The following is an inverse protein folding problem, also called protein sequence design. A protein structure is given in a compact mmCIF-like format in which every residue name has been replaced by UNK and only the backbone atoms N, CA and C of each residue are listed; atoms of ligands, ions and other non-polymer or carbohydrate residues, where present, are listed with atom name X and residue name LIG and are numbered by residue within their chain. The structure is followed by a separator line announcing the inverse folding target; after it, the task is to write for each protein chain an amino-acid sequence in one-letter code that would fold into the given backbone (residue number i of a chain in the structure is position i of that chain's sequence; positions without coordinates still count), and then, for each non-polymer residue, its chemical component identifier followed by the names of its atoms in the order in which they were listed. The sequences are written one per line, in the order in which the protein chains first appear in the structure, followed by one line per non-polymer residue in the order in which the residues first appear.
data_IF_449367201913
#
_entry.id   IF_449367201913
#
_cell.length_a   1.000
_cell.length_b   1.000
_cell.length_c   1.000
_cell.angle_alpha   90.00
_cell.angle_beta   90.00
_cell.angle_gamma   90.00
#
_symmetry.space_group_name_H-M   'P 1'
#
loop_
_entity.id
_entity.type
_entity.pdbx_description
1 polymer ?
#
# COMPACT_ATOMS: atom_id res chain seq x y z
N UNK A 1 53.83 28.39 29.13
CA UNK A 1 53.14 28.54 29.72
C UNK A 1 51.43 28.56 28.77
N UNK A 2 51.57 27.01 28.32
CA UNK A 2 49.82 26.50 27.37
C UNK A 2 49.13 26.02 28.32
N UNK A 3 47.87 27.23 28.12
CA UNK A 3 46.25 26.55 29.02
C UNK A 3 45.63 25.57 28.19
N UNK A 4 45.22 24.78 28.01
CA UNK A 4 44.62 23.88 27.28
C UNK A 4 43.41 23.12 27.57
N UNK A 5 42.50 24.36 27.35
CA UNK A 5 41.09 24.67 27.66
C UNK A 5 40.19 22.88 27.18
N UNK A 6 39.67 21.97 27.88
CA UNK A 6 38.97 20.83 27.75
C UNK A 6 37.64 21.33 27.98
N UNK A 7 37.30 21.40 26.51
CA UNK A 7 35.79 20.98 26.35
C UNK A 7 35.10 19.96 26.16
N UNK A 8 34.23 19.32 27.81
CA UNK A 8 33.09 18.60 27.68
C UNK A 8 31.53 18.58 27.02
N UNK A 9 31.75 17.66 25.98
CA UNK A 9 30.55 17.80 25.20
C UNK A 9 29.60 16.50 25.83
N UNK A 10 28.61 16.34 26.55
CA UNK A 10 27.52 15.68 26.85
C UNK A 10 26.60 15.52 25.74
N UNK A 11 27.01 14.75 25.01
CA UNK A 11 25.41 13.65 24.46
C UNK A 11 24.41 12.99 24.72
N UNK A 12 23.11 13.44 24.63
CA UNK A 12 22.17 12.96 25.11
C UNK A 12 21.60 12.40 24.18
N UNK A 13 21.37 10.66 24.22
CA UNK A 13 21.15 10.07 23.38
C UNK A 13 19.51 9.25 23.76
N UNK A 14 18.39 10.06 22.92
CA UNK A 14 17.19 9.26 23.13
C UNK A 14 16.64 7.99 22.09
N UNK A 15 17.09 6.95 23.05
CA UNK A 15 16.21 5.97 22.69
C UNK A 15 14.96 5.63 22.40
N UNK A 16 14.45 5.68 21.22
CA UNK A 16 13.04 5.69 20.69
C UNK A 16 12.61 4.15 20.61
N UNK A 17 11.60 3.35 21.77
CA UNK A 17 11.30 2.52 21.87
C UNK A 17 9.65 2.42 20.93
N UNK A 18 10.36 1.64 19.99
CA UNK A 18 8.82 0.81 19.12
C UNK A 18 8.82 -0.01 19.92
N UNK A 19 7.44 -0.23 20.09
CA UNK A 19 6.65 -1.32 20.75
C UNK A 19 5.77 -1.45 19.27
N UNK A 20 5.53 -2.77 18.98
CA UNK A 20 5.22 -3.45 17.99
C UNK A 20 3.82 -3.21 18.40
N UNK A 21 3.03 -2.76 17.23
CA UNK A 21 1.16 -2.97 17.10
C UNK A 21 0.80 -4.31 17.13
N UNK A 22 -0.57 -4.62 18.21
CA UNK A 22 -0.83 -5.79 18.53
C UNK A 22 -1.50 -6.34 17.25
N UNK A 23 -1.07 -7.40 16.92
CA UNK A 23 -1.07 -8.48 15.90
C UNK A 23 -2.99 -9.14 16.64
N UNK A 24 -3.94 -8.79 16.03
CA UNK A 24 -5.03 -9.34 16.14
C UNK A 24 -5.17 -10.89 16.88
N UNK A 25 -5.33 -11.46 18.24
CA UNK A 25 -5.11 -12.94 18.54
C UNK A 25 -6.10 -13.69 17.72
N UNK A 26 -7.36 -12.93 17.38
CA UNK A 26 -8.15 -14.32 16.29
C UNK A 26 -8.60 -13.46 14.88
N UNK A 27 -8.66 -13.66 13.63
CA UNK A 27 -8.45 -13.93 12.97
C UNK A 27 -9.82 -14.15 12.09
N UNK A 28 -10.86 -15.02 12.98
CA UNK A 28 -12.23 -15.01 12.68
C UNK A 28 -13.30 -14.73 12.74
N UNK A 29 -13.41 -12.77 13.27
CA UNK A 29 -13.46 -12.10 13.42
C UNK A 29 -13.82 -11.19 12.60
N UNK A 30 -12.32 -10.46 12.71
CA UNK A 30 -11.55 -9.27 12.43
C UNK A 30 -12.03 -8.79 10.71
N UNK A 31 -12.28 -9.73 9.81
CA UNK A 31 -13.17 -9.31 8.68
C UNK A 31 -14.27 -8.60 8.91
N UNK A 32 -15.08 -9.80 9.01
CA UNK A 32 -16.72 -9.43 9.76
C UNK A 32 -17.11 -8.01 10.64
N UNK A 33 -15.70 -7.85 11.24
CA UNK A 33 -16.00 -6.47 12.36
C UNK A 33 -15.95 -5.11 10.94
N UNK A 34 -14.80 -5.35 10.34
CA UNK A 34 -14.34 -4.18 9.30
C UNK A 34 -15.39 -4.25 8.11
N UNK A 35 -16.08 -5.44 8.26
CA UNK A 35 -17.09 -4.66 7.12
C UNK A 35 -17.83 -4.35 7.29
N UNK A 36 -18.72 -5.19 9.17
CA UNK A 36 -19.87 -4.21 10.02
C UNK A 36 -19.48 -2.71 10.55
N UNK A 37 -18.43 -2.20 10.39
CA UNK A 37 -18.05 -1.11 10.57
C UNK A 37 -18.41 -0.22 9.71
N UNK A 38 -18.50 -0.63 8.17
CA UNK A 38 -18.29 -0.11 7.13
C UNK A 38 -19.28 0.07 6.72
N UNK A 39 -20.54 -0.73 7.02
CA UNK A 39 -21.96 -0.73 6.58
C UNK A 39 -22.64 0.39 7.90
N UNK A 40 -21.55 0.11 9.09
CA UNK A 40 -22.90 1.62 10.33
C UNK A 40 -21.82 2.85 9.52
N UNK A 41 -20.88 3.00 9.27
CA UNK A 41 -20.37 4.70 9.29
C UNK A 41 -21.42 4.71 7.53
N UNK A 42 -21.76 3.95 6.85
CA UNK A 42 -22.45 4.19 5.42
C UNK A 42 -23.95 4.34 5.80
N UNK A 43 -24.64 3.51 6.80
CA UNK A 43 -26.20 4.01 7.70
C UNK A 43 -26.14 5.84 8.14
N UNK A 44 -24.62 5.95 9.00
CA UNK A 44 -24.29 7.39 9.50
C UNK A 44 -24.72 8.83 8.26
N UNK A 45 -24.17 8.21 7.41
CA UNK A 45 -24.43 8.81 6.33
C UNK A 45 -25.75 9.35 5.41
N UNK A 46 -26.88 8.65 6.09
CA UNK A 46 -28.16 8.58 5.56
C UNK A 46 -29.29 9.40 6.83
N UNK A 47 -28.14 9.83 8.28
CA UNK A 47 -29.22 10.17 9.33
C UNK A 47 -28.72 11.46 9.16
N UNK A 48 -29.46 12.82 10.18
CA UNK A 48 -29.69 13.49 10.20
C UNK A 48 -30.48 13.74 11.70
N UNK A 49 -30.20 14.60 12.41
CA UNK A 49 -30.86 15.26 13.67
C UNK A 49 -32.44 14.95 13.39
N UNK A 50 -33.07 15.26 12.63
CA UNK A 50 -34.44 14.90 12.47
C UNK A 50 -35.21 13.46 12.16
N UNK A 51 -34.05 12.60 12.45
CA UNK A 51 -34.09 10.97 11.21
C UNK A 51 -34.76 10.58 13.00
N UNK A 52 -35.79 9.41 12.72
CA UNK A 52 -36.49 8.86 13.79
C UNK A 52 -35.39 7.44 13.88
N UNK A 53 -34.98 7.44 15.50
CA UNK A 53 -34.34 6.25 15.86
C UNK A 53 -34.75 5.71 17.20
N UNK A 54 -34.18 4.37 17.40
CA UNK A 54 -34.34 4.10 19.10
C UNK A 54 -34.18 4.72 20.06
N UNK A 55 -34.56 4.93 21.39
CA UNK A 55 -33.95 5.49 22.31
C UNK A 55 -32.92 4.47 23.15
N UNK A 56 -31.69 5.12 23.18
CA UNK A 56 -30.60 4.53 23.56
C UNK A 56 -29.81 3.89 22.29
N UNK A 57 -29.83 4.53 21.62
CA UNK A 57 -29.10 4.00 19.94
C UNK A 57 -28.17 5.69 19.65
N UNK A 58 -26.76 5.20 19.81
CA UNK A 58 -25.53 5.94 19.44
C UNK A 58 -25.62 5.99 17.81
N UNK A 59 -24.83 7.24 17.21
CA UNK A 59 -24.60 7.59 15.98
C UNK A 59 -24.06 8.54 15.32
N UNK A 60 -23.27 8.79 14.34
CA UNK A 60 -22.45 9.78 13.81
C UNK A 60 -23.12 10.56 12.98
N UNK A 61 -23.39 11.91 13.18
CA UNK A 61 -23.84 12.38 12.27
C UNK A 61 -23.51 13.76 12.21
N UNK A 62 -22.76 14.60 10.76
CA UNK A 62 -21.76 14.95 10.33
C UNK A 62 -20.52 15.33 11.66
N UNK A 63 -20.10 14.13 11.18
CA UNK A 63 -18.81 14.11 12.52
C UNK A 63 -19.08 14.28 13.97
N UNK A 64 -20.00 14.40 14.18
CA UNK A 64 -20.23 14.49 15.21
C UNK A 64 -20.86 13.17 16.35
N UNK A 65 -20.83 12.92 17.73
CA UNK A 65 -21.21 11.82 18.25
C UNK A 65 -22.53 12.27 18.73
N UNK A 66 -23.93 11.85 18.16
CA UNK A 66 -24.85 11.52 18.81
C UNK A 66 -25.98 10.61 19.40
N UNK A 67 -26.76 10.71 20.45
CA UNK A 67 -27.71 9.75 21.12
C UNK A 67 -29.31 9.96 20.84
N UNK A 68 -29.67 8.74 20.56
CA UNK A 68 -31.24 8.92 20.58
C UNK A 68 -32.00 9.04 22.22
N UNK A 69 -32.48 10.02 22.29
CA UNK A 69 -33.01 10.35 23.13
C UNK A 69 -34.80 10.70 23.01
N UNK A 70 -35.90 9.69 23.01
CA UNK A 70 -37.40 10.31 22.84
C UNK A 70 -37.80 9.79 21.21
N UNK A 71 -36.86 9.38 20.98
CA UNK A 71 -36.86 8.79 19.31
C UNK A 71 -36.44 9.97 18.25
N UNK A 72 -35.95 11.10 18.90
CA UNK A 72 -34.76 12.37 17.82
C UNK A 72 -33.39 11.98 18.53
N UNK A 73 -32.73 12.10 17.76
CA UNK A 73 -30.93 12.49 17.91
C UNK A 73 -30.71 13.81 18.52
N UNK A 74 -30.24 13.83 19.97
CA UNK A 74 -29.72 14.88 20.45
C UNK A 74 -28.83 15.94 19.55
N UNK A 75 -28.33 17.02 19.86
CA UNK A 75 -27.45 17.99 19.17
C UNK A 75 -26.17 17.07 19.84
N UNK A 76 -25.53 17.00 18.51
CA UNK A 76 -24.19 16.45 18.18
C UNK A 76 -23.08 16.97 18.79
N UNK A 77 -22.40 16.21 20.01
CA UNK A 77 -21.13 16.21 20.66
C UNK A 77 -20.03 16.22 19.64
N UNK A 78 -19.22 17.55 19.50
CA UNK A 78 -18.00 17.47 18.96
C UNK A 78 -16.96 16.33 19.61
N UNK A 79 -16.05 15.94 18.56
CA UNK A 79 -15.10 14.88 18.94
C UNK A 79 -13.83 15.46 19.47
N UNK A 80 -13.72 17.23 19.16
CA UNK A 80 -12.51 17.69 19.09
C UNK A 80 -11.73 18.17 17.71
N UNK A 81 -10.22 19.34 17.77
CA UNK A 81 -10.41 19.25 16.66
C UNK A 81 -9.61 18.33 15.68
N UNK A 82 -9.66 17.93 14.69
CA UNK A 82 -9.52 16.95 13.78
C UNK A 82 -10.09 15.31 14.25
N UNK A 83 -10.93 15.19 14.98
CA UNK A 83 -11.26 13.95 15.57
C UNK A 83 -12.78 14.18 14.58
N UNK A 84 -13.47 12.81 13.96
CA UNK A 84 -14.62 12.46 13.84
C UNK A 84 -14.73 11.74 14.69
N UNK A 85 -16.10 11.72 14.88
CA UNK A 85 -17.15 10.24 15.24
C UNK A 85 -17.60 9.18 14.08
N UNK A 86 -16.75 8.23 14.15
CA UNK A 86 -16.30 7.20 13.21
C UNK A 86 -16.71 5.63 14.00
N UNK A 87 -17.58 4.50 13.38
CA UNK A 87 -17.44 3.50 13.46
C UNK A 87 -16.31 2.46 13.36
N UNK A 88 -15.65 1.76 14.31
CA UNK A 88 -14.19 0.96 14.42
C UNK A 88 -14.98 -0.61 14.66
N UNK A 89 -13.90 -1.63 13.75
CA UNK A 89 -14.01 -2.85 14.07
C UNK A 89 -13.61 -3.02 16.15
N UNK A 90 -14.13 -3.88 16.48
CA UNK A 90 -13.73 -4.51 17.51
C UNK A 90 -12.50 -4.82 17.38
N UNK A 91 -11.45 -5.20 18.14
CA UNK A 91 -10.21 -6.15 18.18
C UNK A 91 -10.11 -7.43 18.45
N UNK A 92 -11.10 -7.58 19.94
CA UNK A 92 -10.82 -8.33 20.93
C UNK A 92 -11.95 -8.99 21.21
N UNK A 93 -13.41 -8.90 19.96
CA UNK A 93 -14.80 -9.51 20.77
C UNK A 93 -15.54 -9.20 19.13
N UNK A 94 -16.61 -9.78 18.90
CA UNK A 94 -17.38 -9.35 18.19
C UNK A 94 -18.15 -8.35 17.63
N UNK A 95 -17.87 -7.61 16.92
CA UNK A 95 -18.67 -6.17 16.17
C UNK A 95 -17.97 -4.92 16.20
N UNK A 96 -18.49 -3.80 16.52
CA UNK A 96 -17.67 -2.60 16.35
C UNK A 96 -18.48 -1.58 17.54
N UNK A 97 -17.17 -0.43 17.76
CA UNK A 97 -17.44 0.53 18.63
C UNK A 97 -17.82 1.99 17.99
N UNK A 98 -18.56 2.95 18.18
CA UNK A 98 -18.45 4.25 17.81
C UNK A 98 -17.43 4.82 18.60
N UNK A 99 -16.70 5.80 18.23
CA UNK A 99 -15.71 6.75 19.09
C UNK A 99 -15.46 7.74 18.16
N UNK A 100 -14.67 8.93 18.69
CA UNK A 100 -13.74 9.88 17.81
C UNK A 100 -12.50 8.99 17.48
N UNK A 101 -12.12 9.22 16.32
CA UNK A 101 -10.83 8.96 15.92
C UNK A 101 -10.83 9.70 14.16
N UNK A 102 -9.42 9.63 14.08
CA UNK A 102 -8.94 10.47 13.14
C UNK A 102 -9.55 9.61 11.94
N UNK A 103 -10.10 10.30 10.06
CA UNK A 103 -10.59 9.32 9.67
C UNK A 103 -8.91 8.82 8.90
N UNK A 104 -8.29 8.99 8.99
CA UNK A 104 -7.23 8.16 8.22
C UNK A 104 -7.01 7.14 9.10
N UNK A 105 -6.90 7.35 9.93
CA UNK A 105 -6.40 5.90 11.46
C UNK A 105 -7.49 4.70 11.17
N UNK A 106 -9.16 5.49 11.14
CA UNK A 106 -10.33 4.93 11.33
C UNK A 106 -10.11 3.64 9.89
N UNK A 107 -10.10 4.57 8.58
CA UNK A 107 -9.54 4.03 7.61
C UNK A 107 -8.33 2.68 7.38
N UNK A 108 -7.22 2.97 8.07
CA UNK A 108 -6.32 2.19 8.57
C UNK A 108 -6.77 0.73 9.04
N UNK A 109 -7.48 1.20 10.72
CA UNK A 109 -7.94 0.32 11.51
C UNK A 109 -8.73 -0.69 10.53
N UNK A 110 -9.64 -0.33 9.92
CA UNK A 110 -10.58 -0.95 8.62
C UNK A 110 -9.58 -1.64 7.74
N UNK A 111 -9.20 -1.05 6.98
CA UNK A 111 -8.43 -1.79 6.14
C UNK A 111 -7.29 -3.44 6.78
N UNK A 112 -6.77 -2.82 8.21
CA UNK A 112 -6.53 -4.10 9.04
C UNK A 112 -6.62 -5.43 9.32
N UNK A 113 -8.13 -5.30 8.83
CA UNK A 113 -8.89 -6.18 9.28
C UNK A 113 -9.01 -7.21 7.64
N UNK A 114 -8.92 -6.60 6.84
CA UNK A 114 -8.98 -7.53 5.39
C UNK A 114 -10.19 -6.49 4.80
N UNK A 115 -10.83 -5.63 5.35
CA UNK A 115 -12.19 -5.31 4.61
C UNK A 115 -11.97 -4.22 3.75
N UNK A 116 -12.37 -4.25 2.77
CA UNK A 116 -11.82 -3.01 1.51
C UNK A 116 -13.12 -2.09 1.12
N UNK A 117 -12.85 -1.13 0.72
CA UNK A 117 -13.55 -0.22 0.56
C UNK A 117 -13.88 1.30 1.38
N UNK A 118 -12.60 1.31 2.05
CA UNK A 118 -12.45 2.75 2.95
C UNK A 118 -13.32 2.72 4.17
N UNK A 119 -14.07 3.82 4.32
CA UNK A 119 -14.49 3.58 5.87
C UNK A 119 -16.14 3.34 5.61
N UNK A 120 -16.98 3.58 4.59
CA UNK A 120 -18.00 2.96 4.69
C UNK A 120 -18.55 1.54 3.47
N UNK A 121 -17.03 1.22 3.04
CA UNK A 121 -17.54 -0.18 2.13
C UNK A 121 -18.30 -0.31 0.66
N UNK A 122 -18.41 0.87 0.47
CA UNK A 122 -18.51 1.66 -0.91
C UNK A 122 -17.61 1.43 -1.70
N UNK A 123 -17.64 0.87 -2.36
CA UNK A 123 -16.72 0.99 -3.64
C UNK A 123 -17.01 2.47 -3.88
N UNK A 124 -15.93 3.38 -3.70
CA UNK A 124 -15.77 4.91 -4.57
C UNK A 124 -16.30 4.79 -5.87
N UNK A 125 -17.66 5.24 -6.33
CA UNK A 125 -17.91 5.47 -7.71
C UNK A 125 -17.35 6.80 -7.69
N UNK A 126 -15.97 6.42 -7.78
CA UNK A 126 -14.91 7.93 -8.20
C UNK A 126 -15.26 7.86 -9.62
N UNK A 127 -15.58 8.77 -10.36
CA UNK A 127 -15.51 9.24 -11.49
C UNK A 127 -14.34 8.99 -12.01
N UNK A 128 -14.16 8.01 -13.14
CA UNK A 128 -12.80 7.84 -13.38
C UNK A 128 -11.81 8.69 -13.19
N UNK A 129 -10.81 8.92 -12.35
CA UNK A 129 -9.66 9.56 -11.78
C UNK A 129 -9.40 10.47 -13.17
N UNK A 130 -8.80 11.75 -13.10
CA UNK A 130 -8.50 12.25 -14.18
C UNK A 130 -7.17 12.64 -14.59
N UNK A 131 -6.15 12.28 -15.04
CA UNK A 131 -4.62 12.67 -15.06
C UNK A 131 -4.28 14.22 -15.10
N UNK A 132 -3.71 14.56 -14.14
CA UNK A 132 -3.59 15.69 -14.09
C UNK A 132 -2.27 16.22 -15.58
N UNK A 133 -2.69 17.97 -16.25
CA UNK A 133 -2.45 18.06 -17.71
C UNK A 133 -0.77 17.97 -18.02
N UNK A 134 -0.22 18.41 -16.53
CA UNK A 134 1.32 18.02 -17.16
C UNK A 134 1.45 16.40 -17.63
N UNK A 135 0.95 15.43 -16.80
CA UNK A 135 1.02 14.27 -17.01
C UNK A 135 0.58 13.64 -18.12
N UNK A 136 -0.20 13.90 -18.90
CA UNK A 136 -0.81 13.53 -20.62
C UNK A 136 0.18 13.74 -21.43
N UNK A 137 1.27 14.29 -21.88
CA UNK A 137 2.34 14.99 -22.61
C UNK A 137 3.74 14.00 -22.46
N UNK A 138 3.40 12.98 -21.44
CA UNK A 138 4.66 11.85 -21.05
C UNK A 138 4.37 11.21 -21.59
N UNK A 139 3.25 10.19 -21.95
CA UNK A 139 2.85 8.94 -22.30
C UNK A 139 2.45 8.75 -23.83
N UNK A 140 3.01 9.95 -24.79
CA UNK A 140 2.85 9.93 -26.03
C UNK A 140 3.66 9.10 -26.92
N UNK A 141 4.00 7.67 -26.56
CA UNK A 141 4.84 7.10 -27.48
C UNK A 141 3.82 5.87 -28.49
N UNK A 142 4.32 5.37 -29.65
CA UNK A 142 3.64 5.21 -30.60
C UNK A 142 2.77 3.89 -30.48
N UNK A 143 1.46 3.89 -30.25
CA UNK A 143 0.50 2.43 -30.20
C UNK A 143 0.44 1.80 -31.31
N UNK A 144 1.32 2.06 -32.47
CA UNK A 144 1.18 1.53 -33.30
C UNK A 144 1.01 -0.11 -33.71
N UNK A 145 1.27 -0.87 -32.53
CA UNK A 145 1.97 -2.41 -32.59
C UNK A 145 1.42 -3.09 -31.55
N UNK A 146 0.34 -2.85 -30.91
CA UNK A 146 -0.48 -3.36 -29.45
C UNK A 146 -1.86 -3.64 -30.04
N UNK A 147 -2.22 -3.52 -31.32
CA UNK A 147 -3.37 -3.94 -32.07
C UNK A 147 -4.10 -5.51 -31.31
N UNK A 148 -4.47 -5.59 -30.79
CA UNK A 148 -5.27 -7.12 -29.96
C UNK A 148 -4.55 -7.40 -28.81
N UNK A 149 -3.89 -6.82 -27.58
CA UNK A 149 -3.71 -7.12 -26.30
C UNK A 149 -4.63 -6.38 -25.06
N UNK A 150 -5.95 -7.52 -24.76
CA UNK A 150 -6.05 -6.77 -23.72
C UNK A 150 -5.51 -6.58 -22.15
N UNK A 151 -4.26 -6.54 -22.75
CA UNK A 151 -2.45 -7.03 -21.58
C UNK A 151 -1.35 -6.53 -22.12
N UNK A 152 -1.16 -5.79 -21.99
CA UNK A 152 0.47 -4.94 -21.71
C UNK A 152 1.07 -7.04 -20.80
N UNK A 153 1.47 -7.68 -21.83
CA UNK A 153 2.13 -8.84 -20.87
C UNK A 153 3.50 -8.78 -21.13
N UNK A 154 3.58 -9.01 -19.77
CA UNK A 154 5.36 -9.21 -19.74
C UNK A 154 5.65 -10.19 -20.30
N UNK A 155 6.01 -10.44 -21.66
CA UNK A 155 6.88 -12.10 -22.19
C UNK A 155 7.69 -12.33 -21.41
N UNK A 156 8.97 -11.33 -21.00
CA UNK A 156 10.23 -11.99 -20.31
C UNK A 156 9.61 -12.21 -18.74
N UNK A 157 8.68 -12.06 -18.00
CA UNK A 157 8.49 -13.31 -16.66
C UNK A 157 9.37 -14.55 -16.91
N UNK A 158 9.40 -14.92 -17.94
CA UNK A 158 10.15 -16.37 -17.89
C UNK A 158 11.56 -16.09 -17.59
N UNK A 159 12.08 -15.44 -18.75
CA UNK A 159 13.35 -15.00 -18.22
C UNK A 159 13.53 -14.44 -16.62
N UNK A 160 12.92 -13.41 -16.09
CA UNK A 160 13.39 -13.19 -15.14
C UNK A 160 13.36 -14.32 -14.20
N UNK A 161 12.53 -14.69 -14.13
CA UNK A 161 12.14 -16.21 -13.38
C UNK A 161 13.67 -16.80 -12.98
N UNK A 162 14.31 -17.03 -14.73
CA UNK A 162 15.42 -18.37 -15.20
C UNK A 162 16.70 -17.68 -14.56
N UNK A 163 16.22 -15.70 -14.85
CA UNK A 163 17.93 -15.75 -14.29
C UNK A 163 17.91 -15.42 -13.29
N UNK A 164 17.21 -15.90 -12.06
CA UNK A 164 17.38 -15.70 -10.58
C UNK A 164 17.71 -17.46 -10.61
N UNK A 165 16.77 -18.40 -10.96
CA UNK A 165 16.95 -19.80 -10.83
C UNK A 165 18.48 -20.00 -10.84
N UNK A 166 18.96 -19.86 -12.16
CA UNK A 166 20.24 -20.16 -12.50
C UNK A 166 20.94 -19.37 -11.65
N UNK A 167 21.63 -18.40 -10.91
CA UNK A 167 22.44 -17.94 -10.50
C UNK A 167 22.00 -18.77 -8.70
N UNK A 168 21.09 -18.78 -8.30
CA UNK A 168 20.83 -19.54 -7.52
C UNK A 168 21.07 -21.14 -7.22
N UNK A 169 21.22 -21.26 -8.42
CA UNK A 169 21.74 -22.63 -8.47
C UNK A 169 23.57 -22.66 -8.25
N UNK A 170 23.78 -22.52 -9.19
CA UNK A 170 25.36 -21.45 -9.06
C UNK A 170 25.62 -21.50 -7.48
N UNK A 171 24.95 -20.78 -6.96
CA UNK A 171 25.71 -20.55 -5.02
C UNK A 171 25.05 -21.73 -4.35
N UNK A 172 24.89 -22.63 -5.09
CA UNK A 172 25.29 -24.16 -4.28
C UNK A 172 23.09 -24.45 -3.44
N UNK A 173 22.63 -23.51 -4.11
CA UNK A 173 21.23 -24.23 -4.05
C UNK A 173 20.37 -25.56 -4.66
N UNK A 174 19.64 -25.73 -4.59
CA UNK A 174 18.63 -27.19 -5.63
C UNK A 174 16.98 -26.19 -5.74
N UNK A 175 16.17 -26.90 -6.50
CA UNK A 175 15.08 -26.82 -7.21
C UNK A 175 14.25 -27.79 -6.74
N UNK A 176 14.63 -28.67 -5.83
CA UNK A 176 13.52 -29.72 -5.87
C UNK A 176 13.12 -29.30 -4.03
N UNK A 177 13.46 -28.98 -3.22
CA UNK A 177 12.89 -28.69 -2.29
C UNK A 177 12.58 -27.40 -1.46
N UNK A 178 11.22 -26.71 -2.69
CA UNK A 178 10.55 -25.24 -2.00
C UNK A 178 11.68 -24.51 -1.83
N UNK A 179 12.80 -24.63 -2.52
CA UNK A 179 14.19 -23.58 -2.13
C UNK A 179 13.78 -22.45 -2.67
N UNK A 180 15.03 -21.41 -1.53
CA UNK A 180 14.68 -19.78 -2.29
C UNK A 180 14.90 -19.87 -4.20
N UNK A 181 15.34 -20.94 -4.83
CA UNK A 181 15.78 -20.62 -6.09
C UNK A 181 14.17 -21.12 -6.72
N UNK A 182 13.43 -21.74 -6.08
CA UNK A 182 12.00 -21.95 -6.68
C UNK A 182 11.10 -20.43 -6.31
N UNK A 183 11.27 -20.60 -4.87
CA UNK A 183 10.17 -19.31 -4.20
C UNK A 183 10.44 -18.35 -4.62
N UNK A 184 11.56 -17.45 -4.30
CA UNK A 184 11.72 -16.52 -5.00
C UNK A 184 11.61 -15.97 -6.36
N UNK A 185 11.98 -16.80 -7.11
CA UNK A 185 12.03 -16.72 -8.83
C UNK A 185 10.46 -16.95 -8.89
N UNK A 186 9.88 -18.14 -8.77
CA UNK A 186 8.72 -17.99 -9.20
C UNK A 186 7.63 -17.66 -8.25
N UNK A 187 7.50 -18.44 -7.08
CA UNK A 187 5.79 -18.44 -6.60
C UNK A 187 5.73 -16.94 -6.13
N UNK A 188 6.97 -16.10 -5.68
CA UNK A 188 6.67 -14.74 -4.78
C UNK A 188 7.48 -14.02 -6.05
N UNK A 189 8.44 -14.35 -6.51
CA UNK A 189 8.77 -13.57 -8.24
C UNK A 189 8.10 -12.90 -8.66
N UNK A 190 7.01 -14.25 -9.31
CA UNK A 190 6.26 -14.12 -10.53
C UNK A 190 5.01 -13.12 -10.24
N UNK A 191 4.51 -14.12 -9.13
CA UNK A 191 3.32 -13.29 -8.19
C UNK A 191 3.10 -11.56 -7.61
N UNK A 192 4.52 -11.39 -7.43
CA UNK A 192 4.66 -9.68 -6.80
C UNK A 192 4.79 -9.02 -8.09
N UNK A 193 4.97 -9.55 -9.70
CA UNK A 193 5.19 -8.42 -10.77
C UNK A 193 3.86 -8.43 -11.38
N UNK A 194 2.79 -9.53 -10.84
CA UNK A 194 1.50 -9.20 -11.18
C UNK A 194 0.56 -7.70 -10.76
N UNK A 195 0.31 -7.23 -11.96
CA UNK A 195 -1.03 -6.33 -12.02
C UNK A 195 -1.71 -6.21 -10.53
N UNK A 196 -1.67 -7.35 -9.75
CA UNK A 196 -2.99 -7.39 -8.48
C UNK A 196 -1.84 -7.62 -7.31
N UNK A 197 -0.90 -7.83 -7.15
CA UNK A 197 -0.17 -7.86 -6.03
C UNK A 197 -0.41 -6.72 -5.28
N UNK A 198 0.27 -6.48 -3.93
CA UNK A 198 0.63 -5.39 -2.86
C UNK A 198 1.88 -4.89 -3.68
N UNK A 199 1.56 -3.15 -4.12
CA UNK A 199 2.97 -2.42 -4.23
C UNK A 199 3.94 -2.51 -3.45
N UNK A 200 4.21 -3.41 -2.58
CA UNK A 200 5.42 -3.71 -1.80
C UNK A 200 5.67 -4.74 -1.89
N UNK A 201 4.68 -5.75 -2.37
CA UNK A 201 5.36 -7.70 -2.65
C UNK A 201 6.87 -7.41 -3.49
N UNK A 202 6.97 -6.72 -4.90
CA UNK A 202 8.02 -6.74 -4.83
C UNK A 202 9.51 -6.51 -4.54
N UNK A 203 9.03 -5.39 -3.65
CA UNK A 203 10.36 -4.93 -3.12
C UNK A 203 9.96 -6.31 -1.60
N UNK A 204 9.64 -6.79 -1.18
CA UNK A 204 9.80 -7.50 0.24
C UNK A 204 10.26 -8.62 -0.76
N UNK A 205 9.79 -9.35 -1.93
CA UNK A 205 10.77 -9.83 -2.74
C UNK A 205 11.93 -9.87 -3.06
N UNK A 206 12.45 -8.39 -3.54
CA UNK A 206 13.99 -8.06 -3.92
C UNK A 206 14.79 -8.35 -2.59
N UNK A 207 13.89 -7.73 -1.27
CA UNK A 207 14.90 -7.89 -0.10
C UNK A 207 15.34 -9.32 0.35
N UNK A 208 13.92 -10.06 0.42
CA UNK A 208 14.66 -11.68 0.27
C UNK A 208 15.54 -12.03 -0.47
N UNK A 209 15.35 -11.81 -1.82
CA UNK A 209 16.63 -12.02 -2.16
C UNK A 209 17.75 -11.59 -2.29
N UNK A 210 18.15 -10.61 -1.71
CA UNK A 210 19.26 -9.79 -1.47
C UNK A 210 19.86 -10.61 0.07
N UNK A 211 19.03 -10.99 0.85
CA UNK A 211 19.04 -11.64 2.16
C UNK A 211 19.75 -12.86 2.01
N UNK A 212 18.89 -13.49 1.34
CA UNK A 212 19.50 -15.26 0.35
C UNK A 212 20.88 -14.84 -0.25
N UNK A 213 21.03 -13.90 -0.62
CA UNK A 213 22.54 -13.36 -1.54
C UNK A 213 23.89 -13.18 -0.09
N UNK A 214 23.24 -12.39 0.87
CA UNK A 214 24.42 -12.99 2.18
C UNK A 214 24.53 -13.95 2.83
N UNK A 215 23.59 -14.96 2.61
CA UNK A 215 23.85 -15.77 3.75
C UNK A 215 25.02 -16.96 3.80
N UNK A 216 25.44 -17.14 4.47
CA UNK A 216 26.53 -18.42 4.68
C UNK A 216 26.36 -19.73 3.26
N UNK A 217 27.68 -18.78 2.95
CA UNK A 217 27.56 -20.49 2.05
C UNK A 217 27.80 -20.01 0.75
N UNK A 218 26.59 -18.88 0.52
CA UNK A 218 26.58 -18.44 -1.06
C UNK A 218 27.88 -17.35 -1.75
N UNK A 219 28.43 -18.60 -3.09
CA UNK A 219 29.69 -18.05 -3.10
C UNK A 219 30.03 -16.64 -4.56
N UNK A 220 28.31 -16.41 -5.22
CA UNK A 220 28.49 -15.76 -6.04
C UNK A 220 27.44 -14.47 -5.81
N UNK A 221 27.59 -14.12 -4.72
CA UNK A 221 26.92 -12.87 -3.64
C UNK A 221 26.77 -11.75 -4.80
N UNK A 222 27.71 -11.12 -5.10
CA UNK A 222 27.54 -10.15 -5.80
C UNK A 222 26.67 -9.88 -7.09
N UNK A 223 26.61 -11.21 -8.27
CA UNK A 223 25.45 -11.63 -8.94
C UNK A 223 24.51 -11.81 -8.57
N UNK A 224 24.24 -12.45 -7.63
CA UNK A 224 22.62 -12.28 -6.95
C UNK A 224 21.74 -10.89 -6.82
N UNK A 225 22.56 -9.88 -5.68
CA UNK A 225 22.49 -8.80 -5.49
C UNK A 225 22.38 -7.94 -6.37
N UNK A 226 23.19 -8.19 -7.71
CA UNK A 226 22.90 -7.51 -8.84
C UNK A 226 21.58 -7.74 -9.46
N UNK A 227 21.23 -9.20 -9.63
CA UNK A 227 20.38 -9.74 -9.94
C UNK A 227 18.59 -9.19 -9.12
N UNK A 228 19.21 -9.07 -8.41
CA UNK A 228 17.99 -8.73 -6.83
C UNK A 228 17.18 -7.12 -7.20
N UNK A 229 18.61 -6.65 -7.65
CA UNK A 229 18.28 -4.97 -7.92
C UNK A 229 17.77 -5.06 -9.48
N UNK A 230 17.58 -5.64 -10.23
CA UNK A 230 17.59 -6.18 -11.54
C UNK A 230 16.19 -6.42 -11.39
N UNK A 231 15.70 -7.15 -10.45
CA UNK A 231 14.05 -7.70 -10.36
C UNK A 231 13.56 -6.27 -9.73
N UNK A 232 13.80 -5.68 -8.56
CA UNK A 232 13.54 -4.29 -7.58
C UNK A 232 13.07 -3.95 -8.76
N UNK A 233 13.74 -3.09 -10.19
CA UNK A 233 13.40 -1.90 -10.90
C UNK A 233 12.76 -3.07 -11.89
N UNK A 234 12.21 -3.56 -11.67
CA UNK A 234 11.24 -4.51 -13.31
C UNK A 234 10.05 -3.77 -12.69
N UNK A 235 9.44 -3.69 -14.41
CA UNK A 235 8.26 -3.33 -14.23
C UNK A 235 7.50 -3.98 -13.78
N UNK A 236 6.34 -3.57 -13.50
CA UNK A 236 5.04 -4.64 -13.18
C UNK A 236 4.07 -4.79 -14.40
N UNK A 237 3.11 -5.71 -14.28
CA UNK A 237 2.12 -5.93 -15.47
C UNK A 237 1.45 -5.29 -15.04
N UNK A 238 0.62 -4.81 -16.07
CA UNK A 238 -0.59 -3.39 -16.19
C UNK A 238 -1.89 -3.95 -17.28
N UNK A 239 -3.11 -3.58 -16.52
CA UNK A 239 -4.30 -3.95 -17.10
C UNK A 239 -5.04 -2.65 -17.62
N UNK A 240 -5.55 -3.48 -18.74
CA UNK A 240 -6.50 -1.99 -18.82
C UNK A 240 -7.76 -2.25 -18.32
N UNK A 241 -8.02 -1.18 -17.61
CA UNK A 241 -9.73 -1.44 -16.49
C UNK A 241 -10.46 0.30 -17.03
N UNK A 242 -11.36 0.00 -17.65
CA UNK A 242 -12.12 0.54 -18.22
C UNK A 242 -11.64 1.61 -19.34
N UNK A 243 -10.98 1.27 -20.40
CA UNK A 243 -9.92 2.16 -21.50
C UNK A 243 -8.76 2.47 -21.14
N UNK A 244 -8.66 2.65 -19.49
CA UNK A 244 -7.50 3.14 -19.27
C UNK A 244 -6.41 2.12 -18.82
N UNK A 245 -4.46 2.09 -19.23
CA UNK A 245 -3.91 1.23 -18.67
C UNK A 245 -3.39 1.88 -17.43
N UNK A 246 -3.48 1.82 -16.52
CA UNK A 246 -2.79 2.90 -15.50
C UNK A 246 -1.47 2.36 -15.22
N UNK A 247 -0.67 3.23 -14.37
CA UNK A 247 0.64 3.11 -13.79
C UNK A 247 0.96 2.17 -12.32
N UNK A 248 1.50 1.60 -12.82
CA UNK A 248 1.51 0.77 -11.04
C UNK A 248 1.79 1.23 -10.04
N UNK A 249 1.57 1.17 -8.66
CA UNK A 249 1.47 2.54 -7.56
C UNK A 249 2.98 1.93 -7.29
N UNK A 250 3.73 2.25 -6.69
CA UNK A 250 5.05 2.30 -6.00
C UNK A 250 4.94 2.05 -4.53
N UNK A 251 5.48 1.15 -3.78
CA UNK A 251 5.76 0.45 -2.42
C UNK A 251 5.54 2.16 -1.64
N UNK A 252 5.35 1.95 -0.62
CA UNK A 252 5.16 3.19 0.41
C UNK A 252 6.14 2.91 2.03
N UNK A 253 7.13 1.90 1.40
CA UNK A 253 7.83 1.66 2.96
C UNK A 253 9.30 1.87 2.33
N UNK A 254 10.06 1.77 3.32
CA UNK A 254 11.96 1.78 3.32
C UNK A 254 12.37 0.42 2.64
N UNK A 255 13.30 -0.16 1.80
CA UNK A 255 13.69 -1.45 1.90
C UNK A 255 14.71 -1.07 2.95
N UNK A 256 14.08 -3.21 3.63
CA UNK A 256 15.04 -3.48 4.39
C UNK A 256 16.44 -3.74 4.42
N UNK A 257 16.81 -3.83 3.17
CA UNK A 257 18.31 -4.07 2.40
C UNK A 257 18.78 -2.91 1.73
N UNK A 258 19.91 -2.49 2.47
CA UNK A 258 20.48 -1.17 1.93
C UNK A 258 21.19 -1.30 0.50
N UNK A 259 21.18 -2.10 -0.24
CA UNK A 259 21.72 -2.66 -1.57
C UNK A 259 20.59 -1.80 -2.25
N UNK A 260 19.12 -1.87 -1.87
CA UNK A 260 18.05 -1.47 -2.95
C UNK A 260 17.41 -0.51 -2.46
N UNK A 261 17.84 0.41 -1.55
CA UNK A 261 16.86 1.24 -1.01
C UNK A 261 17.27 2.39 -1.77
N UNK A 262 15.74 3.26 -2.60
CA UNK A 262 16.02 4.46 -3.18
C UNK A 262 15.52 3.29 -4.58
N UNK A 263 15.69 2.11 -4.83
CA UNK A 263 15.54 1.26 -6.21
C UNK A 263 13.96 1.40 -6.10
N UNK A 264 13.42 1.57 -7.41
CA UNK A 264 11.85 1.32 -7.29
C UNK A 264 11.56 0.41 -8.67
N UNK A 265 10.21 0.17 -8.90
CA UNK A 265 9.69 -0.72 -10.12
C UNK A 265 9.98 0.39 -10.94
N UNK A 266 10.09 0.12 -12.01
CA UNK A 266 9.99 1.02 -13.27
C UNK A 266 8.43 0.82 -13.81
N UNK A 267 7.95 1.85 -14.58
CA UNK A 267 6.44 1.45 -15.30
C UNK A 267 6.68 0.92 -16.31
N UNK A 268 5.87 0.05 -16.89
CA UNK A 268 5.64 -0.43 -18.38
C UNK A 268 5.75 0.86 -19.58
N UNK A 269 6.25 0.78 -20.41
CA UNK A 269 5.61 1.48 -21.79
C UNK A 269 4.29 1.76 -22.29
N UNK A 270 3.66 2.80 -22.49
CA UNK A 270 1.87 2.72 -22.67
C UNK A 270 1.22 2.42 -21.67
N UNK A 271 1.79 2.96 -20.39
CA UNK A 271 0.97 3.29 -19.11
C UNK A 271 0.39 4.53 -19.22
N UNK A 272 -0.77 4.98 -18.89
CA UNK A 272 -1.10 6.66 -17.99
C UNK A 272 -0.35 6.79 -16.99
N UNK A 273 0.89 7.82 -17.21
CA UNK A 273 1.52 8.06 -15.82
C UNK A 273 0.82 9.00 -15.44
N UNK A 274 -0.19 9.33 -15.66
CA UNK A 274 -1.23 10.01 -14.80
C UNK A 274 -1.94 9.38 -13.95
N UNK A 275 -2.19 8.28 -14.21
CA UNK A 275 -3.10 7.51 -13.36
C UNK A 275 -2.45 6.08 -12.93
N UNK A 276 -2.71 5.69 -12.22
CA UNK A 276 -2.02 4.84 -10.99
C UNK A 276 -3.22 3.92 -10.55
N UNK A 277 -3.10 2.47 -10.55
CA UNK A 277 -3.90 1.97 -9.43
C UNK A 277 -3.76 0.08 -10.26
N UNK A 278 -4.41 -0.54 -10.25
CA UNK A 278 -4.55 -1.89 -10.67
C UNK A 278 -6.26 -2.57 -10.59
N UNK A 279 -6.13 -3.97 -10.75
CA UNK A 279 -7.16 -5.01 -10.29
C UNK A 279 -8.13 -4.74 -8.70
N UNK A 280 -6.83 -5.11 -7.90
CA UNK A 280 -7.57 -5.50 -6.54
C UNK A 280 -7.22 -3.59 -5.94
N UNK A 281 -6.76 -2.41 -6.21
CA UNK A 281 -6.49 -1.12 -5.91
C UNK A 281 -7.26 -0.02 -7.11
N UNK A 282 -8.15 0.96 -5.99
CA UNK A 282 -8.62 2.21 -6.58
C UNK A 282 -7.80 2.65 -7.99
N UNK A 283 -8.11 3.18 -8.88
CA UNK A 283 -7.80 3.96 -9.64
C UNK A 283 -7.46 5.22 -8.94
N UNK A 284 -6.15 6.02 -9.13
CA UNK A 284 -6.29 7.06 -8.33
C UNK A 284 -5.40 8.02 -9.43
N UNK A 285 -5.54 9.59 -9.49
CA UNK A 285 -4.72 10.48 -9.84
C UNK A 285 -3.39 10.56 -9.75
N UNK A 286 -2.40 10.60 -10.16
CA UNK A 286 -0.64 10.91 -9.77
C UNK A 286 -1.14 12.56 -9.13
N UNK A 287 -0.40 12.22 -7.94
CA UNK A 287 -0.12 13.22 -6.50
C UNK A 287 -1.00 12.67 -5.31
N UNK A 288 -1.47 11.24 -5.58
CA UNK A 288 -2.18 10.74 -4.52
C UNK A 288 -0.88 9.82 -3.76
N UNK A 289 -0.87 9.28 -2.81
CA UNK A 289 -0.29 8.54 -1.85
C UNK A 289 0.25 7.24 -2.78
N UNK A 290 1.44 6.65 -3.22
CA UNK A 290 1.59 5.50 -4.26
C UNK A 290 1.73 5.93 -5.20
N UNK A 291 1.45 7.21 -5.45
CA UNK A 291 2.04 7.45 -7.35
C UNK A 291 3.65 8.14 -7.14
N UNK A 292 4.04 8.12 -6.31
CA UNK A 292 5.74 8.71 -6.16
C UNK A 292 6.17 7.10 -5.02
N UNK A 293 7.11 6.94 -6.04
CA UNK A 293 8.38 6.22 -4.50
C UNK A 293 7.92 6.94 -3.06
N UNK A 294 8.35 6.05 -2.30
CA UNK A 294 8.76 6.84 -0.92
C UNK A 294 9.60 7.60 -0.66
N UNK A 295 9.56 8.22 0.15
CA UNK A 295 9.82 9.22 0.42
C UNK A 295 10.21 10.39 -0.38
N UNK A 296 9.56 10.35 -1.51
CA UNK A 296 9.63 11.53 -2.56
C UNK A 296 7.79 12.66 -2.49
N UNK A 297 7.98 13.38 -2.88
CA UNK A 297 7.11 14.64 -2.75
C UNK A 297 6.60 14.46 -4.41
N UNK A 298 5.48 14.57 -4.75
CA UNK A 298 4.97 14.42 -6.25
C UNK A 298 4.44 16.29 -6.67
N UNK A 299 4.85 16.43 -7.34
CA UNK A 299 4.42 18.24 -8.31
C UNK A 299 4.13 17.41 -9.63
N UNK A 300 2.88 17.90 -9.12
CA UNK A 300 1.24 17.39 -10.50
C UNK A 300 2.01 18.65 -11.39
N UNK A 301 1.98 19.59 -11.29
CA UNK A 301 2.53 20.53 -12.45
C UNK A 301 3.11 20.02 -13.61
N UNK A 302 4.62 19.12 -13.32
CA UNK A 302 5.47 18.87 -14.09
C UNK A 302 5.17 17.43 -13.90
N UNK A 303 4.38 16.74 -13.35
CA UNK A 303 4.34 15.45 -13.49
C UNK A 303 6.08 14.34 -12.85
N UNK A 304 6.62 15.14 -11.95
CA UNK A 304 7.49 14.43 -11.40
C UNK A 304 7.43 14.12 -10.04
N UNK A 305 7.92 13.24 -9.37
CA UNK A 305 8.80 12.89 -8.02
C UNK A 305 9.85 13.56 -7.44
N UNK A 306 9.78 14.56 -6.26
CA UNK A 306 10.78 15.05 -6.09
C UNK A 306 11.78 14.65 -4.66
#
# INVERSE_FOLDING_TARGET
MFAFKLLLSLSLVLAASATPAPVPKNPSFALGNGEAAQDLNASFEKLSQSSKCKAGQNACIDGKFVQCVDGKFTAGVSCGEDLQCVALPLVNSKGTSITCDRVADAKQRIANTGAKGGLTGKKVKRGTPTAPPACKNKGKRSFLELAFGKRIAQSDLGDVAESWQKLCLESGGDIQTNSPCVTLAGINGINSLLANADPCDQQKNADAMVKFAKSKGVKNKDALIANAKAYREHPRNALNIGGITPSTPFCQEEAEEPEIRGLVNKQLDGVDPGIFGGPKFDLVAFGASGTCPFGKKSNVKTCTCE
#
